data_IF_506235663826
#
_entry.id   IF_506235663826
#
_cell.length_a   1.000
_cell.length_b   1.000
_cell.length_c   1.000
_cell.angle_alpha   90.00
_cell.angle_beta   90.00
_cell.angle_gamma   90.00
#
_symmetry.space_group_name_H-M   'P 1'
#
loop_
_entity.id
_entity.type
_entity.pdbx_description
1 polymer ?
#
# COMPACT_ATOMS: atom_id res chain seq x y z
N UNK A 1 58.01 -14.69 -15.75
CA UNK A 1 58.45 -14.47 -17.43
C UNK A 1 57.72 -13.95 -18.63
N UNK A 2 57.44 -12.94 -18.79
CA UNK A 2 57.42 -11.75 -19.82
C UNK A 2 57.21 -12.75 -21.24
N UNK A 3 56.34 -12.11 -22.40
CA UNK A 3 56.23 -10.58 -23.06
C UNK A 3 54.91 -11.22 -23.80
N UNK A 4 53.94 -9.92 -23.96
CA UNK A 4 53.68 -8.55 -23.92
C UNK A 4 53.91 -8.85 -25.80
N UNK A 5 52.67 -8.21 -26.55
CA UNK A 5 52.62 -7.11 -27.68
C UNK A 5 52.70 -7.91 -28.98
N UNK A 6 50.94 -7.40 -29.64
CA UNK A 6 51.45 -6.72 -30.84
C UNK A 6 50.34 -6.44 -31.45
N UNK A 7 49.63 -5.06 -31.84
CA UNK A 7 48.66 -4.60 -32.74
C UNK A 7 49.50 -3.81 -33.12
N UNK A 8 49.05 -3.47 -34.75
CA UNK A 8 48.05 -2.27 -35.40
C UNK A 8 47.39 -2.57 -36.42
N UNK A 9 46.59 -1.86 -36.81
CA UNK A 9 46.23 -1.43 -38.11
C UNK A 9 44.73 -0.99 -38.70
N UNK A 10 44.30 -0.10 -38.13
CA UNK A 10 43.95 1.37 -39.22
C UNK A 10 43.15 1.19 -40.51
N UNK A 11 42.45 2.22 -40.84
CA UNK A 11 41.50 2.68 -41.55
C UNK A 11 39.97 1.98 -42.10
N UNK A 12 38.85 2.25 -42.15
CA UNK A 12 38.79 3.60 -43.16
C UNK A 12 37.31 4.10 -42.80
N UNK A 13 37.11 5.65 -42.69
CA UNK A 13 35.82 5.72 -42.28
C UNK A 13 35.16 6.76 -43.95
N UNK A 14 33.87 6.31 -44.05
CA UNK A 14 33.28 7.24 -45.01
C UNK A 14 31.51 7.08 -44.72
N UNK A 15 31.01 7.88 -44.84
CA UNK A 15 30.07 8.12 -44.41
C UNK A 15 28.33 7.27 -45.78
N UNK A 16 27.16 7.53 -45.88
CA UNK A 16 26.63 9.00 -46.24
C UNK A 16 25.65 9.27 -45.37
N UNK A 17 25.33 10.56 -45.10
CA UNK A 17 24.33 11.54 -45.69
C UNK A 17 22.42 11.64 -44.79
N UNK A 18 21.84 12.34 -44.13
CA UNK A 18 21.31 13.43 -44.55
C UNK A 18 19.96 13.24 -44.25
N UNK A 19 19.28 14.03 -43.44
CA UNK A 19 18.45 15.47 -44.28
C UNK A 19 18.12 16.25 -42.95
N UNK A 20 18.25 17.33 -43.00
CA UNK A 20 17.67 18.24 -42.36
C UNK A 20 16.25 18.81 -41.83
N UNK A 21 16.24 19.79 -41.25
CA UNK A 21 14.69 20.14 -40.33
C UNK A 21 13.62 21.09 -41.11
N UNK A 22 12.38 20.80 -40.31
CA UNK A 22 11.28 21.65 -40.36
C UNK A 22 10.44 21.94 -39.54
N UNK A 23 10.55 23.51 -39.00
CA UNK A 23 9.65 24.24 -38.45
C UNK A 23 8.00 23.87 -38.88
N UNK A 24 7.38 23.96 -37.88
CA UNK A 24 6.13 24.87 -38.06
C UNK A 24 5.49 25.03 -36.51
N UNK A 25 5.91 26.45 -35.74
CA UNK A 25 5.23 26.70 -34.78
C UNK A 25 3.34 26.92 -34.44
N UNK A 26 3.07 26.39 -33.39
CA UNK A 26 1.99 27.36 -32.63
C UNK A 26 0.62 26.52 -33.37
N UNK A 27 0.14 26.01 -32.22
CA UNK A 27 -0.84 26.62 -31.40
C UNK A 27 -1.24 25.29 -29.84
N UNK A 28 -1.62 26.19 -29.03
CA UNK A 28 -2.02 25.99 -27.74
C UNK A 28 -3.41 25.40 -27.58
N UNK A 29 -4.10 24.16 -27.08
CA UNK A 29 -4.87 24.47 -26.25
C UNK A 29 -5.20 24.19 -24.72
N UNK A 30 -5.59 25.19 -24.17
CA UNK A 30 -6.67 25.68 -22.64
C UNK A 30 -6.28 24.13 -22.32
N UNK A 31 -6.43 24.14 -21.21
CA UNK A 31 -6.90 23.03 -19.67
C UNK A 31 -8.53 22.94 -19.79
N UNK A 32 -8.46 21.35 -19.68
CA UNK A 32 -9.80 20.96 -19.97
C UNK A 32 -9.82 19.60 -19.01
N UNK A 33 -10.62 20.35 -17.89
CA UNK A 33 -10.53 18.99 -16.83
C UNK A 33 -11.25 17.68 -17.06
N UNK A 34 -11.09 16.53 -16.97
CA UNK A 34 -11.95 15.33 -17.33
C UNK A 34 -13.26 14.79 -16.60
N UNK A 35 -14.40 15.64 -17.28
CA UNK A 35 -15.78 15.24 -17.36
C UNK A 35 -16.42 14.42 -15.33
N UNK A 36 -16.91 15.07 -15.25
CA UNK A 36 -18.13 14.00 -13.92
C UNK A 36 -19.08 13.35 -14.92
N UNK A 37 -19.18 12.29 -14.92
CA UNK A 37 -20.00 10.80 -15.28
C UNK A 37 -21.28 11.29 -14.86
N UNK A 38 -22.12 11.36 -15.62
CA UNK A 38 -23.78 11.57 -15.05
C UNK A 38 -24.40 10.10 -14.98
N UNK A 39 -24.82 9.79 -14.20
CA UNK A 39 -26.16 8.95 -13.41
C UNK A 39 -27.54 9.87 -13.27
N UNK A 40 -28.38 9.85 -14.25
CA UNK A 40 -29.87 9.85 -14.26
C UNK A 40 -30.58 9.23 -12.98
N UNK A 41 -31.16 10.26 -12.39
CA UNK A 41 -32.54 10.69 -12.91
C UNK A 41 -33.53 9.64 -12.31
N UNK A 42 -34.00 10.69 -11.32
CA UNK A 42 -35.58 10.02 -10.99
C UNK A 42 -36.38 11.39 -10.55
N UNK A 43 -36.72 12.12 -11.32
CA UNK A 43 -37.66 13.19 -10.93
C UNK A 43 -38.93 13.28 -10.00
N UNK A 44 -39.25 13.46 -9.57
CA UNK A 44 -40.67 13.95 -8.81
C UNK A 44 -40.93 13.37 -7.67
N UNK A 45 -41.31 14.54 -6.44
CA UNK A 45 -42.87 14.60 -6.14
C UNK A 45 -42.71 16.30 -5.49
N UNK A 46 -43.56 16.75 -5.38
CA UNK A 46 -44.35 18.22 -5.38
C UNK A 46 -43.61 18.60 -4.11
N UNK A 47 -43.38 19.87 -4.17
CA UNK A 47 -43.61 21.02 -3.17
C UNK A 47 -43.78 20.69 -1.74
N UNK A 48 -43.06 20.82 -0.67
CA UNK A 48 -43.47 20.77 0.70
C UNK A 48 -42.38 21.84 1.04
N UNK A 49 -42.74 23.57 1.19
CA UNK A 49 -42.19 24.29 1.86
C UNK A 49 -40.95 23.48 3.25
N UNK A 50 -39.86 23.14 2.92
CA UNK A 50 -38.92 22.56 4.12
C UNK A 50 -38.64 23.90 5.01
N UNK A 51 -39.35 23.58 6.06
CA UNK A 51 -39.01 24.71 7.18
C UNK A 51 -37.41 25.02 7.53
N UNK A 52 -36.89 26.21 7.77
CA UNK A 52 -35.55 26.05 7.61
C UNK A 52 -34.92 26.02 9.42
N UNK A 53 -34.07 24.45 9.11
CA UNK A 53 -33.25 24.19 9.64
C UNK A 53 -32.72 25.23 11.32
N UNK A 54 -32.37 24.64 12.41
CA UNK A 54 -31.73 25.82 13.26
C UNK A 54 -30.42 26.55 12.45
N UNK A 55 -30.39 28.00 12.95
CA UNK A 55 -29.83 29.20 11.87
C UNK A 55 -28.50 28.54 12.00
N UNK A 56 -27.88 28.21 11.05
CA UNK A 56 -26.49 28.08 10.86
C UNK A 56 -25.59 28.90 12.15
N UNK A 57 -24.81 29.10 12.88
CA UNK A 57 -23.78 29.95 13.35
C UNK A 57 -23.07 30.51 13.00
N UNK A 58 -22.70 31.41 12.93
CA UNK A 58 -21.59 32.72 12.30
C UNK A 58 -20.80 32.17 12.05
N UNK A 59 -20.24 30.58 12.94
CA UNK A 59 -18.69 29.85 12.77
C UNK A 59 -19.06 28.81 11.94
N UNK A 60 -20.46 28.34 11.57
CA UNK A 60 -20.66 27.36 10.24
C UNK A 60 -20.65 28.00 8.94
N UNK A 61 -20.59 29.43 8.99
CA UNK A 61 -20.60 30.10 7.24
C UNK A 61 -20.42 30.23 7.19
N UNK A 62 -18.88 30.44 8.18
CA UNK A 62 -17.37 30.26 7.68
C UNK A 62 -16.46 29.23 6.97
N UNK A 63 -17.60 28.24 7.32
CA UNK A 63 -16.86 27.09 6.17
C UNK A 63 -16.94 27.58 4.62
N UNK A 64 -15.77 27.29 3.77
CA UNK A 64 -15.71 27.65 2.31
C UNK A 64 -17.08 26.85 1.70
N UNK A 65 -17.60 25.84 2.24
CA UNK A 65 -17.83 24.48 1.01
C UNK A 65 -19.13 24.39 2.03
N UNK A 66 -19.99 25.28 3.25
CA UNK A 66 -21.36 25.09 3.58
C UNK A 66 -22.52 24.95 2.17
N UNK A 67 -22.39 25.80 1.68
CA UNK A 67 -23.14 25.96 0.25
C UNK A 67 -23.14 24.91 -0.29
N UNK A 68 -22.23 23.54 -0.52
CA UNK A 68 -22.69 22.58 -1.48
C UNK A 68 -22.85 21.43 -0.32
N UNK A 69 -22.27 21.73 1.14
CA UNK A 69 -23.03 20.67 1.91
C UNK A 69 -24.82 21.04 2.24
N UNK A 70 -25.00 21.91 2.58
CA UNK A 70 -25.93 22.34 2.70
C UNK A 70 -27.34 21.88 1.76
N UNK A 71 -26.74 21.99 -0.01
CA UNK A 71 -27.79 21.36 -0.60
C UNK A 71 -27.93 19.86 -0.54
N UNK A 72 -27.48 19.03 0.07
CA UNK A 72 -27.12 17.80 0.09
C UNK A 72 -27.75 16.83 1.09
N UNK A 73 -27.41 17.79 2.07
CA UNK A 73 -28.05 17.35 3.92
C UNK A 73 -28.84 18.41 4.82
N UNK A 74 -29.90 18.01 5.50
CA UNK A 74 -31.16 18.52 6.17
C UNK A 74 -30.33 19.08 7.38
N UNK A 75 -29.07 18.56 7.72
CA UNK A 75 -28.23 19.27 8.73
C UNK A 75 -27.05 19.32 8.50
N UNK A 76 -26.26 20.42 7.79
CA UNK A 76 -24.76 20.15 7.03
C UNK A 76 -23.86 20.27 8.35
N UNK A 77 -23.09 18.91 8.10
CA UNK A 77 -21.86 18.96 9.03
C UNK A 77 -20.99 19.85 8.51
N UNK A 78 -19.94 20.21 9.23
CA UNK A 78 -18.85 21.04 8.81
C UNK A 78 -18.05 20.15 7.83
N UNK A 79 -17.33 20.56 6.76
CA UNK A 79 -16.80 19.72 5.69
C UNK A 79 -15.49 19.80 5.99
N UNK A 80 -15.25 18.44 5.26
CA UNK A 80 -13.86 17.98 5.82
C UNK A 80 -12.74 19.24 5.62
N UNK A 81 -12.89 20.13 4.43
CA UNK A 81 -11.94 21.12 4.63
C UNK A 81 -11.88 22.25 5.94
N UNK A 82 -13.03 22.58 6.14
CA UNK A 82 -13.21 23.44 7.02
C UNK A 82 -12.63 22.75 8.64
N UNK A 83 -12.71 21.24 9.10
CA UNK A 83 -12.11 20.42 9.93
C UNK A 83 -10.27 20.65 9.41
N UNK A 84 -9.76 20.38 8.42
CA UNK A 84 -8.63 20.42 8.19
C UNK A 84 -8.18 22.22 8.86
N UNK A 85 -9.05 23.38 8.45
CA UNK A 85 -8.40 24.41 8.51
C UNK A 85 -8.56 24.83 9.58
N UNK A 86 -9.71 24.66 10.81
CA UNK A 86 -9.38 25.01 11.79
C UNK A 86 -8.32 24.33 12.66
N UNK A 87 -7.76 22.96 12.20
CA UNK A 87 -6.65 22.43 12.83
C UNK A 87 -5.57 23.21 12.04
N UNK A 88 -5.55 23.84 11.16
CA UNK A 88 -4.33 24.19 10.35
C UNK A 88 -4.24 25.78 11.12
N UNK A 89 -5.24 26.30 11.44
CA UNK A 89 -4.75 27.77 11.92
C UNK A 89 -4.58 27.52 13.60
N UNK A 90 -5.09 26.42 14.72
CA UNK A 90 -4.44 26.25 15.08
C UNK A 90 -3.16 25.75 15.79
N UNK A 91 -2.64 24.97 14.78
CA UNK A 91 -1.66 24.16 14.73
C UNK A 91 -0.88 23.58 16.10
N UNK A 92 -1.72 23.18 17.36
CA UNK A 92 -1.60 22.42 18.17
C UNK A 92 -3.10 21.32 18.25
N UNK A 93 -2.65 20.35 19.14
CA UNK A 93 -3.49 19.06 19.08
C UNK A 93 -4.84 19.44 19.97
N UNK A 94 -5.47 19.32 19.32
CA UNK A 94 -7.18 20.04 19.15
C UNK A 94 -7.95 19.04 19.76
N UNK A 95 -8.75 18.84 21.55
CA UNK A 95 -8.93 18.30 21.91
C UNK A 95 -10.52 17.99 20.86
N UNK A 96 -11.12 16.63 21.18
CA UNK A 96 -13.01 16.31 20.68
C UNK A 96 -13.80 17.43 21.51
N UNK A 97 -13.46 17.61 22.63
CA UNK A 97 -14.57 18.67 23.06
C UNK A 97 -14.57 20.24 22.85
N UNK A 98 -13.18 20.63 22.67
CA UNK A 98 -12.77 22.06 21.96
C UNK A 98 -12.67 21.99 20.39
N UNK A 99 -13.11 20.45 19.52
CA UNK A 99 -13.32 20.72 18.38
C UNK A 99 -14.84 20.83 18.33
N UNK A 100 -15.96 20.37 18.78
CA UNK A 100 -17.08 20.63 19.17
C UNK A 100 -17.53 21.88 19.70
N UNK A 101 -16.74 23.05 20.59
CA UNK A 101 -16.69 24.35 20.48
C UNK A 101 -16.72 25.23 19.27
N UNK A 102 -15.53 24.78 18.74
CA UNK A 102 -14.75 24.86 17.71
C UNK A 102 -15.80 25.58 16.42
N UNK A 103 -16.26 24.50 16.28
CA UNK A 103 -16.98 24.11 14.98
C UNK A 103 -18.76 24.42 15.42
N UNK A 104 -19.28 24.26 16.30
CA UNK A 104 -20.29 24.74 17.34
C UNK A 104 -21.47 23.62 16.99
N UNK A 105 -20.76 22.11 16.99
CA UNK A 105 -21.50 21.18 17.00
C UNK A 105 -22.49 20.97 18.29
N UNK A 106 -23.63 20.60 17.65
CA UNK A 106 -25.11 20.08 18.30
C UNK A 106 -24.98 18.76 19.13
N UNK A 107 -25.64 18.46 19.57
CA UNK A 107 -25.64 17.37 20.86
C UNK A 107 -25.83 16.28 19.94
N UNK A 108 -27.18 16.43 18.93
CA UNK A 108 -27.52 15.39 18.04
C UNK A 108 -26.67 15.23 16.73
N UNK A 109 -25.50 15.97 16.59
CA UNK A 109 -24.97 15.77 15.32
C UNK A 109 -23.51 15.12 15.93
N UNK A 110 -23.03 15.10 16.98
CA UNK A 110 -21.77 14.37 17.48
C UNK A 110 -21.46 12.92 17.11
N UNK A 111 -22.46 12.14 16.85
CA UNK A 111 -22.20 10.72 16.38
C UNK A 111 -21.48 11.05 14.95
N UNK A 112 -22.32 11.60 14.14
CA UNK A 112 -22.32 11.86 12.90
C UNK A 112 -20.56 12.65 12.60
N UNK A 113 -20.64 13.48 13.63
CA UNK A 113 -19.36 14.35 13.58
C UNK A 113 -18.07 13.24 14.11
N UNK A 114 -18.59 12.53 14.85
CA UNK A 114 -17.20 11.29 15.16
C UNK A 114 -17.06 10.33 14.40
N UNK A 115 -18.35 10.45 13.50
CA UNK A 115 -18.05 8.71 12.25
C UNK A 115 -17.09 9.82 11.11
N UNK A 116 -17.56 10.99 11.16
CA UNK A 116 -16.53 12.16 9.57
C UNK A 116 -15.12 11.68 10.29
N UNK A 117 -14.66 11.96 11.64
CA UNK A 117 -13.20 12.18 11.64
C UNK A 117 -12.77 10.70 12.11
N UNK A 118 -13.50 9.69 11.96
CA UNK A 118 -12.91 8.11 12.09
C UNK A 118 -12.89 8.21 10.77
N UNK A 119 -13.59 8.85 9.69
CA UNK A 119 -13.20 8.43 7.97
C UNK A 119 -11.97 8.99 8.04
N UNK A 120 -11.41 10.55 8.12
CA UNK A 120 -10.84 11.04 7.81
C UNK A 120 -9.03 10.47 8.16
N UNK A 121 -9.97 10.22 10.14
CA UNK A 121 -8.38 9.45 10.61
C UNK A 121 -7.81 7.62 9.28
N UNK A 122 -8.45 7.07 9.03
CA UNK A 122 -8.53 6.10 8.20
C UNK A 122 -8.42 6.71 6.42
N UNK A 123 -8.55 7.58 6.39
CA UNK A 123 -7.75 8.63 4.84
C UNK A 123 -6.40 8.95 5.62
N UNK A 124 -5.95 9.62 6.74
CA UNK A 124 -4.73 9.75 7.29
C UNK A 124 -4.84 11.13 6.92
N UNK A 125 -5.81 12.23 6.82
CA UNK A 125 -5.99 13.66 6.87
C UNK A 125 -5.96 14.04 8.03
N UNK A 126 -6.02 13.47 9.06
CA UNK A 126 -6.13 13.92 10.55
C UNK A 126 -5.89 12.73 11.34
N UNK A 127 -4.73 13.25 11.96
CA UNK A 127 -3.93 12.46 13.35
C UNK A 127 -4.77 12.50 14.64
N UNK A 128 -4.48 11.63 15.54
CA UNK A 128 -5.45 11.17 16.84
C UNK A 128 -4.07 10.86 17.78
N UNK A 129 -4.29 11.80 18.57
CA UNK A 129 -2.93 11.19 19.64
C UNK A 129 -3.73 10.46 20.72
N UNK A 130 -2.89 9.75 21.79
CA UNK A 130 -3.57 9.34 22.65
C UNK A 130 -3.97 10.22 23.78
N UNK A 131 -4.58 11.23 24.19
CA UNK A 131 -5.11 12.06 24.57
C UNK A 131 -6.36 12.48 24.16
N UNK A 132 -6.78 11.71 23.09
CA UNK A 132 -8.01 11.96 22.09
C UNK A 132 -7.86 13.95 21.45
N UNK A 133 -6.67 14.30 21.80
CA UNK A 133 -6.72 15.22 21.05
C UNK A 133 -6.35 15.64 19.34
N UNK A 134 -7.07 15.82 18.01
CA UNK A 134 -6.75 15.78 17.19
C UNK A 134 -5.62 16.99 16.04
N UNK A 135 -4.91 16.27 15.58
CA UNK A 135 -3.77 17.27 14.44
C UNK A 135 -3.72 17.04 13.11
N UNK A 136 -3.21 17.99 12.29
CA UNK A 136 -3.02 17.75 10.88
C UNK A 136 -1.36 17.35 10.95
N UNK A 137 -1.41 15.99 9.98
CA UNK A 137 0.23 15.89 9.76
C UNK A 137 0.74 16.50 8.98
N UNK A 138 0.39 17.50 8.17
CA UNK A 138 1.62 18.66 8.30
C UNK A 138 2.20 19.87 9.18
N UNK A 139 1.50 19.84 10.45
CA UNK A 139 1.98 20.79 11.60
C UNK A 139 2.91 19.74 12.44
N UNK A 140 2.80 18.93 12.71
CA UNK A 140 3.53 17.71 13.65
C UNK A 140 4.26 16.92 12.71
N UNK A 141 5.19 17.27 11.99
CA UNK A 141 5.97 17.06 10.59
C UNK A 141 5.58 15.08 10.69
N UNK A 142 4.65 14.88 10.55
CA UNK A 142 4.15 13.24 9.98
C UNK A 142 4.32 13.25 8.70
N UNK A 143 5.09 12.29 7.97
CA UNK A 143 5.69 12.14 6.63
C UNK A 143 5.05 10.84 6.47
N UNK A 144 4.25 10.52 5.85
CA UNK A 144 3.68 9.00 5.32
C UNK A 144 4.79 8.38 4.26
N UNK A 145 4.56 7.25 4.35
CA UNK A 145 5.61 6.25 3.68
C UNK A 145 5.86 5.01 3.72
N UNK A 146 6.52 3.74 2.91
CA UNK A 146 6.38 2.79 2.87
C UNK A 146 7.77 2.09 3.10
N UNK A 147 7.61 1.35 4.42
CA UNK A 147 8.75 0.79 5.14
C UNK A 147 9.68 0.11 4.31
N UNK A 148 11.31 0.11 3.98
CA UNK A 148 12.13 -0.71 3.44
C UNK A 148 13.15 -1.37 4.24
N UNK A 149 12.74 -2.57 4.61
CA UNK A 149 13.83 -3.40 5.94
C UNK A 149 15.00 -3.44 5.21
N UNK A 150 16.16 -3.28 5.88
CA UNK A 150 17.72 -3.95 5.92
C UNK A 150 17.47 -5.26 6.43
N UNK A 151 18.51 -6.11 5.67
CA UNK A 151 18.71 -7.95 6.24
C UNK A 151 19.38 -6.75 8.07
N UNK A 152 20.44 -5.83 8.06
CA UNK A 152 21.22 -5.96 9.68
C UNK A 152 20.14 -5.56 10.80
N UNK A 153 18.81 -5.21 10.33
CA UNK A 153 17.84 -4.71 11.56
C UNK A 153 17.58 -3.20 11.28
N UNK A 154 18.17 -2.79 10.88
CA UNK A 154 17.42 -0.95 10.21
C UNK A 154 16.61 -1.01 9.39
N UNK A 155 16.18 0.11 8.81
CA UNK A 155 15.20 0.31 7.62
C UNK A 155 15.42 1.69 7.44
N UNK A 156 14.63 1.90 6.42
CA UNK A 156 14.26 3.36 5.54
C UNK A 156 12.72 3.69 5.69
N UNK A 157 12.11 4.65 5.46
CA UNK A 157 10.53 5.14 4.93
C UNK A 157 10.98 5.70 3.50
N UNK A 158 10.53 5.08 2.53
CA UNK A 158 10.58 5.77 1.13
C UNK A 158 8.99 6.93 1.28
N UNK A 159 9.43 7.84 1.59
CA UNK A 159 8.39 8.91 1.17
C UNK A 159 7.71 8.96 0.11
N UNK A 160 6.23 9.09 0.44
CA UNK A 160 5.36 9.15 -0.64
C UNK A 160 5.65 10.68 -1.19
N UNK A 161 5.87 11.82 -0.77
CA UNK A 161 6.20 12.99 -1.41
C UNK A 161 7.69 12.92 -2.11
N UNK A 162 8.54 11.66 -2.30
CA UNK A 162 9.60 11.69 -3.04
C UNK A 162 10.82 12.62 -2.73
N UNK A 163 10.73 13.13 -1.57
CA UNK A 163 12.00 13.56 -0.77
C UNK A 163 12.77 12.17 -0.23
N UNK A 164 14.04 12.90 0.21
CA UNK A 164 15.21 11.73 0.57
C UNK A 164 14.34 10.57 1.90
N UNK A 165 14.80 9.30 1.34
CA UNK A 165 14.36 8.52 2.56
C UNK A 165 15.12 8.98 4.09
N UNK A 166 14.04 8.40 4.79
CA UNK A 166 14.03 8.54 6.33
C UNK A 166 14.63 7.62 6.95
N UNK A 167 15.21 7.46 7.50
CA UNK A 167 16.57 6.34 8.68
C UNK A 167 15.34 6.13 9.63
N UNK A 168 15.28 4.65 9.36
CA UNK A 168 14.94 4.22 10.96
C UNK A 168 15.45 3.13 11.59
N UNK A 169 15.89 3.61 12.75
CA UNK A 169 16.64 2.38 13.53
C UNK A 169 16.29 1.24 14.22
N UNK A 170 17.14 0.54 14.37
CA UNK A 170 16.42 -0.74 14.98
C UNK A 170 15.45 -0.98 15.95
N UNK A 171 15.60 0.18 16.83
CA UNK A 171 14.47 0.14 17.79
C UNK A 171 13.08 0.46 17.16
N UNK A 172 13.04 0.87 16.52
CA UNK A 172 11.63 1.33 15.52
C UNK A 172 11.31 0.32 14.22
N UNK A 173 12.26 -0.40 13.77
CA UNK A 173 12.01 -0.97 12.49
C UNK A 173 11.75 -2.42 13.99
N UNK A 174 12.03 -2.88 14.94
CA UNK A 174 10.86 -3.85 15.65
C UNK A 174 9.73 -3.79 15.73
N UNK A 175 9.36 -2.50 15.51
CA UNK A 175 7.57 -2.38 15.17
C UNK A 175 6.61 -2.92 13.92
N UNK A 176 7.34 -2.92 13.03
CA UNK A 176 7.05 -2.25 11.78
C UNK A 176 8.14 -3.67 10.56
N UNK A 177 7.33 -4.55 9.89
CA UNK A 177 7.41 -5.13 8.86
C UNK A 177 7.76 -5.04 7.56
N UNK A 178 8.50 -5.44 6.63
CA UNK A 178 9.32 -4.69 5.30
C UNK A 178 7.90 -4.51 4.35
N UNK A 179 7.95 -3.41 4.15
CA UNK A 179 6.54 -2.93 2.85
C UNK A 179 5.33 -2.65 3.50
N UNK A 180 5.64 -2.35 5.10
CA UNK A 180 4.18 -1.74 5.99
C UNK A 180 4.44 -0.54 5.78
N UNK A 181 3.46 0.62 5.48
CA UNK A 181 2.89 1.71 5.03
C UNK A 181 2.87 2.53 6.54
N UNK A 182 3.54 3.17 7.13
CA UNK A 182 3.45 3.89 8.19
C UNK A 182 3.42 5.52 8.25
N UNK A 183 3.28 6.05 9.04
CA UNK A 183 3.38 7.50 9.71
C UNK A 183 4.69 7.77 10.52
N UNK A 184 5.93 8.49 10.05
CA UNK A 184 6.83 8.76 10.69
C UNK A 184 6.85 9.99 10.89
N UNK A 185 7.63 10.56 12.22
CA UNK A 185 8.19 11.82 12.36
C UNK A 185 9.56 12.20 12.36
N UNK A 186 10.25 13.20 11.80
CA UNK A 186 11.53 13.37 12.25
C UNK A 186 11.87 13.70 13.42
N UNK A 187 12.59 12.71 14.33
CA UNK A 187 13.24 13.18 15.63
C UNK A 187 15.09 13.94 15.88
N UNK A 188 15.39 14.03 14.54
CA UNK A 188 16.43 14.02 14.06
C UNK A 188 17.72 14.01 13.37
N UNK A 189 18.95 14.06 13.18
CA UNK A 189 19.80 13.37 12.26
C UNK A 189 20.43 12.37 13.11
N UNK A 190 20.80 11.32 11.93
CA UNK A 190 21.62 10.19 12.05
C UNK A 190 23.14 10.43 12.04
N UNK A 191 24.08 10.52 12.11
CA UNK A 191 25.82 10.73 12.12
C UNK A 191 26.28 11.02 10.97
N UNK A 192 25.42 10.15 9.81
CA UNK A 192 25.43 10.25 8.66
C UNK A 192 24.73 11.53 7.84
N UNK A 193 24.10 12.31 8.68
CA UNK A 193 23.36 13.91 8.14
C UNK A 193 21.63 13.43 7.35
N UNK A 194 21.23 12.25 7.82
CA UNK A 194 20.38 11.64 6.72
C UNK A 194 19.19 11.74 8.30
N UNK A 195 17.97 12.33 7.86
CA UNK A 195 16.79 12.63 8.97
C UNK A 195 16.43 10.90 9.52
N UNK A 196 16.69 11.27 10.81
CA UNK A 196 16.25 9.94 11.87
C UNK A 196 14.33 10.01 11.90
N UNK A 197 13.86 8.74 11.68
CA UNK A 197 12.52 8.98 11.72
C UNK A 197 12.22 8.13 12.79
N UNK A 198 11.30 8.29 13.55
CA UNK A 198 10.19 7.80 14.46
C UNK A 198 9.37 6.99 14.36
N UNK A 199 8.80 6.29 14.55
CA UNK A 199 7.08 5.36 14.12
C UNK A 199 6.49 6.19 14.88
N UNK A 200 5.35 7.06 14.71
CA UNK A 200 3.88 7.06 15.19
C UNK A 200 2.77 6.24 15.02
N UNK A 201 2.98 5.52 13.81
CA UNK A 201 1.78 4.73 13.75
C UNK A 201 1.79 3.78 12.46
N UNK A 202 1.17 2.74 12.08
CA UNK A 202 1.49 2.29 11.39
C UNK A 202 -0.08 2.06 10.09
N UNK A 203 -0.65 2.60 9.21
CA UNK A 203 -1.37 2.25 8.43
C UNK A 203 -1.97 1.56 7.84
N UNK A 204 -1.39 0.58 7.28
CA UNK A 204 -1.67 -0.68 6.53
C UNK A 204 -0.16 -1.68 6.74
N UNK A 205 -0.26 -2.77 7.13
CA UNK A 205 0.22 -3.89 7.35
C UNK A 205 0.25 -4.71 5.98
N UNK A 206 1.47 -5.06 5.33
CA UNK A 206 1.53 -5.35 3.77
C UNK A 206 2.21 -7.24 4.36
N UNK A 207 2.28 -7.39 5.15
CA UNK A 207 2.73 -9.26 5.67
C UNK A 207 1.59 -9.54 6.13
N UNK A 208 0.73 -10.46 5.82
CA UNK A 208 -0.30 -11.34 6.48
C UNK A 208 0.29 -12.88 6.98
N UNK A 209 0.96 -12.87 5.67
CA UNK A 209 1.47 -14.41 5.42
C UNK A 209 2.54 -14.16 4.90
N UNK A 210 3.97 -14.86 5.67
CA UNK A 210 5.20 -15.47 5.65
C UNK A 210 5.88 -16.19 5.43
N UNK A 211 6.55 -16.31 4.93
CA UNK A 211 7.18 -18.22 4.69
C UNK A 211 8.79 -18.11 5.12
N UNK A 212 9.03 -18.77 5.97
CA UNK A 212 10.09 -18.94 6.89
C UNK A 212 10.46 -20.53 7.28
N UNK A 213 11.36 -20.74 7.75
CA UNK A 213 12.12 -21.91 8.33
C UNK A 213 11.95 -22.38 9.93
N UNK A 214 11.27 -23.40 10.16
CA UNK A 214 11.31 -23.33 12.09
C UNK A 214 12.21 -23.85 12.40
N UNK A 215 12.58 -23.19 13.20
CA UNK A 215 13.75 -23.25 14.27
C UNK A 215 13.18 -23.60 15.68
N UNK A 216 13.90 -24.27 16.33
CA UNK A 216 13.15 -24.85 17.57
C UNK A 216 14.46 -24.27 18.45
N UNK A 217 14.10 -23.08 19.64
CA UNK A 217 15.02 -22.46 20.39
C UNK A 217 14.31 -22.74 21.57
N UNK A 218 15.24 -23.43 22.71
CA UNK A 218 15.03 -24.03 23.91
C UNK A 218 13.41 -24.42 24.16
N UNK A 219 12.75 -25.09 23.18
CA UNK A 219 12.10 -25.43 23.09
C UNK A 219 10.57 -24.85 22.63
N UNK A 220 10.77 -23.69 22.43
CA UNK A 220 9.80 -22.94 21.90
C UNK A 220 10.25 -22.82 20.17
N UNK A 221 9.12 -23.17 19.46
CA UNK A 221 9.14 -23.14 17.80
C UNK A 221 8.83 -21.58 17.14
N UNK A 222 10.59 -21.13 16.71
CA UNK A 222 10.42 -19.97 15.77
C UNK A 222 9.78 -19.86 14.57
N UNK A 223 9.54 -19.74 13.66
CA UNK A 223 9.89 -19.43 12.33
C UNK A 223 10.49 -18.02 12.01
N UNK A 224 11.75 -18.34 11.27
CA UNK A 224 12.92 -17.48 10.85
C UNK A 224 12.39 -16.88 9.36
N UNK A 225 11.97 -15.79 8.75
CA UNK A 225 11.51 -15.60 7.67
C UNK A 225 12.35 -15.70 6.46
N UNK A 226 12.15 -16.18 5.17
CA UNK A 226 13.51 -16.64 4.34
C UNK A 226 13.39 -14.83 3.76
N UNK A 227 12.35 -14.26 3.71
CA UNK A 227 12.91 -12.62 3.42
C UNK A 227 13.85 -11.94 4.24
N UNK A 228 15.27 -11.68 4.12
CA UNK A 228 15.85 -11.24 4.82
C UNK A 228 15.85 -9.96 5.24
N UNK A 229 14.70 -8.94 4.64
CA UNK A 229 14.37 -7.72 5.12
C UNK A 229 13.42 -7.83 6.21
N UNK A 230 12.89 -8.73 6.78
CA UNK A 230 11.92 -9.21 7.96
C UNK A 230 13.42 -9.68 8.93
N UNK A 231 13.33 -8.99 9.72
CA UNK A 231 14.60 -8.84 10.65
C UNK A 231 13.77 -9.38 12.14
N UNK A 232 12.61 -9.47 12.15
CA UNK A 232 11.75 -10.38 13.26
C UNK A 232 11.40 -12.10 12.82
N UNK A 233 11.85 -12.65 13.75
CA UNK A 233 11.19 -14.10 14.11
C UNK A 233 9.78 -14.07 14.73
N UNK A 234 9.61 -15.06 14.18
CA UNK A 234 7.85 -15.12 14.32
C UNK A 234 7.93 -16.16 15.23
N UNK A 235 6.88 -16.15 16.43
CA UNK A 235 6.57 -17.12 17.28
C UNK A 235 5.41 -17.71 17.04
N UNK A 236 5.78 -19.20 17.18
CA UNK A 236 4.59 -20.27 16.81
C UNK A 236 3.99 -20.14 17.96
N UNK A 237 2.25 -20.06 17.55
CA UNK A 237 1.14 -20.00 18.48
C UNK A 237 1.00 -21.41 18.57
N UNK A 238 0.62 -22.09 19.97
CA UNK A 238 0.06 -23.12 20.06
C UNK A 238 -0.99 -23.87 19.78
N UNK A 239 -0.96 -25.11 20.02
CA UNK A 239 -2.11 -25.48 19.08
C UNK A 239 -2.56 -25.70 17.81
N UNK A 240 -1.52 -25.59 16.50
CA UNK A 240 -1.79 -25.44 15.19
C UNK A 240 -0.71 -26.57 15.06
N UNK A 241 -0.54 -26.96 13.57
CA UNK A 241 0.17 -28.11 13.03
C UNK A 241 1.90 -28.02 14.05
N UNK A 242 2.27 -28.94 14.41
CA UNK A 242 3.31 -28.75 14.85
C UNK A 242 4.71 -29.46 13.51
N UNK A 243 5.37 -28.35 12.34
CA UNK A 243 6.48 -28.85 12.18
C UNK A 243 7.36 -29.21 12.83
N UNK A 244 8.35 -29.75 11.66
CA UNK A 244 9.60 -30.04 12.58
C UNK A 244 10.50 -29.15 12.00
N UNK A 245 11.17 -29.03 13.03
CA UNK A 245 12.62 -28.01 13.33
C UNK A 245 13.12 -28.49 11.53
N UNK A 246 13.76 -27.46 10.58
CA UNK A 246 14.40 -27.34 9.66
C UNK A 246 13.27 -27.26 8.38
N UNK A 247 12.18 -27.63 8.64
CA UNK A 247 11.36 -27.44 7.37
C UNK A 247 10.67 -26.13 7.13
N UNK A 248 10.62 -25.59 6.13
CA UNK A 248 9.66 -24.70 5.17
C UNK A 248 8.52 -24.88 5.54
N UNK A 249 7.80 -23.70 5.91
CA UNK A 249 6.23 -22.98 6.29
C UNK A 249 5.73 -22.00 5.76
N UNK A 250 4.84 -21.76 6.01
CA UNK A 250 3.74 -20.80 5.70
C UNK A 250 3.64 -20.11 6.77
N UNK A 251 3.55 -19.04 7.18
CA UNK A 251 3.02 -19.20 8.46
C UNK A 251 1.61 -17.59 8.05
N UNK A 252 0.34 -17.82 8.77
CA UNK A 252 -0.49 -16.96 8.91
C UNK A 252 0.01 -15.82 10.10
N UNK A 253 0.52 -14.41 10.19
CA UNK A 253 0.45 -13.54 11.58
C UNK A 253 -0.92 -13.28 12.07
N UNK A 254 -1.05 -13.84 13.32
CA UNK A 254 -2.54 -13.61 13.94
C UNK A 254 -1.61 -12.01 14.86
N UNK A 255 -0.78 -11.95 15.49
CA UNK A 255 -0.43 -11.21 15.93
C UNK A 255 0.81 -9.89 15.73
N UNK A 256 0.84 -8.75 15.30
CA UNK A 256 1.56 -8.09 14.04
C UNK A 256 2.97 -7.58 15.64
N UNK A 257 3.68 -7.33 14.80
CA UNK A 257 4.76 -6.85 15.76
C UNK A 257 4.51 -5.23 16.46
N UNK A 258 5.27 -5.35 18.06
CA UNK A 258 5.02 -4.19 18.49
C UNK A 258 6.69 -3.99 19.28
N UNK A 259 6.41 -2.85 20.03
CA UNK A 259 7.56 -2.41 20.96
C UNK A 259 8.09 -3.38 21.39
N UNK A 260 7.07 -4.43 22.24
CA UNK A 260 7.26 -5.52 23.11
C UNK A 260 7.16 -6.83 23.09
N UNK A 261 6.53 -6.81 21.94
CA UNK A 261 6.38 -8.22 21.69
C UNK A 261 6.52 -8.28 20.04
N UNK A 262 7.28 -9.45 19.92
CA UNK A 262 7.85 -10.68 18.64
C UNK A 262 6.62 -10.77 18.25
N UNK A 263 6.15 -10.83 16.51
CA UNK A 263 4.76 -11.47 15.82
C UNK A 263 4.73 -12.77 16.31
N UNK A 264 3.14 -13.08 16.45
CA UNK A 264 2.85 -14.20 16.80
C UNK A 264 2.08 -15.03 15.73
N UNK A 265 2.11 -16.21 15.26
CA UNK A 265 1.82 -16.44 13.79
C UNK A 265 1.33 -18.27 13.94
N UNK A 266 0.44 -18.44 13.12
CA UNK A 266 -0.33 -19.92 13.42
C UNK A 266 0.34 -20.74 11.56
N UNK A 267 1.10 -21.66 11.88
CA UNK A 267 1.29 -22.29 10.54
C UNK A 267 0.26 -23.17 9.83
N UNK A 268 0.17 -22.63 8.96
CA UNK A 268 -1.25 -22.53 8.06
C UNK A 268 -0.92 -24.22 6.83
N UNK A 269 0.68 -23.72 6.09
CA UNK A 269 0.79 -24.91 5.11
C UNK A 269 2.82 -25.29 5.65
N UNK A 270 2.96 -26.60 5.90
CA UNK A 270 4.46 -27.16 5.65
C UNK A 270 4.67 -27.56 4.59
N UNK A 271 5.20 -26.75 3.46
CA UNK A 271 5.54 -27.20 2.23
C UNK A 271 6.66 -27.99 2.20
N UNK A 272 7.39 -28.24 3.36
CA UNK A 272 8.66 -29.70 3.16
C UNK A 272 10.02 -29.10 3.78
N UNK A 273 10.78 -29.90 3.53
CA UNK A 273 12.05 -29.29 3.88
C UNK A 273 13.16 -28.73 2.84
N UNK A 274 13.76 -28.01 3.86
CA UNK A 274 14.50 -27.19 2.86
C UNK A 274 15.21 -27.61 1.58
N UNK A 275 15.96 -28.49 1.69
CA UNK A 275 16.56 -29.59 0.79
C UNK A 275 16.01 -30.50 -0.50
N UNK A 276 14.27 -30.25 -0.17
CA UNK A 276 13.73 -31.34 -1.63
C UNK A 276 14.02 -30.45 -2.61
N UNK A 277 13.35 -31.34 -3.43
CA UNK A 277 13.70 -30.41 -4.78
C UNK A 277 12.42 -29.69 -5.55
N UNK A 278 12.69 -28.79 -5.88
CA UNK A 278 11.31 -27.77 -6.24
C UNK A 278 11.54 -26.39 -4.85
N UNK A 279 12.10 -26.99 -3.98
CA UNK A 279 11.62 -26.07 -2.68
C UNK A 279 11.58 -24.56 -2.92
N UNK A 280 13.31 -24.36 -4.00
CA UNK A 280 13.34 -22.86 -3.97
C UNK A 280 12.33 -22.16 -4.76
N UNK A 281 12.13 -22.93 -5.59
CA UNK A 281 10.44 -22.32 -6.52
C UNK A 281 9.20 -21.87 -5.46
N UNK A 282 8.95 -22.51 -4.69
CA UNK A 282 7.73 -22.63 -3.60
C UNK A 282 8.13 -21.43 -2.86
N UNK A 283 9.37 -21.54 -2.42
CA UNK A 283 9.78 -20.42 -1.63
C UNK A 283 9.82 -19.18 -2.45
N UNK A 284 10.12 -18.79 -4.05
CA UNK A 284 10.69 -18.04 -4.65
C UNK A 284 8.72 -17.60 -4.93
N UNK A 285 7.84 -18.08 -5.65
CA UNK A 285 6.53 -17.97 -5.68
C UNK A 285 5.82 -17.17 -4.75
N UNK A 286 5.59 -17.86 -3.51
CA UNK A 286 5.52 -17.23 -2.26
C UNK A 286 6.13 -15.49 -1.67
N UNK A 287 7.48 -15.74 -1.53
CA UNK A 287 8.24 -14.58 -1.02
C UNK A 287 7.93 -13.47 -1.99
N UNK A 288 8.07 -13.32 -3.10
CA UNK A 288 7.27 -12.24 -4.24
C UNK A 288 5.79 -12.43 -4.15
N UNK A 289 4.88 -12.84 -3.56
CA UNK A 289 3.54 -13.19 -3.76
C UNK A 289 3.10 -13.31 -5.31
N UNK A 290 3.75 -14.09 -5.86
CA UNK A 290 3.68 -14.38 -7.19
C UNK A 290 1.87 -15.52 -7.45
N UNK A 291 1.47 -14.85 -8.11
CA UNK A 291 0.37 -15.30 -8.81
C UNK A 291 0.77 -17.64 -9.20
N UNK A 292 0.31 -18.07 -9.03
CA UNK A 292 1.30 -19.41 -9.33
C UNK A 292 0.07 -20.77 -9.43
N UNK A 293 -1.56 -20.16 -8.80
CA UNK A 293 -2.67 -20.95 -8.93
C UNK A 293 -3.45 -20.39 -10.26
N UNK A 294 -3.85 -21.09 -11.43
CA UNK A 294 -4.96 -20.60 -12.22
C UNK A 294 -5.82 -20.61 -11.85
N UNK A 295 -6.76 -19.77 -12.04
CA UNK A 295 -8.66 -18.45 -11.45
C UNK A 295 -9.53 -20.32 -11.56
N UNK A 296 -10.40 -19.94 -10.33
CA UNK A 296 -11.42 -21.58 -10.94
C UNK A 296 -11.90 -21.36 -12.72
N UNK A 297 -12.19 -20.25 -13.17
CA UNK A 297 -12.52 -20.00 -14.03
C UNK A 297 -11.96 -20.45 -15.21
N UNK A 298 -10.70 -19.81 -15.16
CA UNK A 298 -9.80 -20.72 -15.90
C UNK A 298 -9.57 -21.94 -15.93
N UNK A 299 -9.44 -22.85 -15.05
CA UNK A 299 -9.81 -24.15 -14.61
C UNK A 299 -11.16 -24.44 -15.38
N UNK A 300 -12.41 -23.90 -15.15
CA UNK A 300 -13.76 -24.69 -15.88
C UNK A 300 -14.10 -24.45 -17.34
N UNK A 301 -12.99 -23.24 -17.62
CA UNK A 301 -13.33 -23.32 -19.30
C UNK A 301 -11.97 -24.52 -19.58
N UNK A 302 -11.19 -24.69 -19.13
CA UNK A 302 -9.98 -26.20 -19.47
C UNK A 302 -10.90 -27.22 -19.81
N UNK A 303 -11.70 -27.32 -18.68
CA UNK A 303 -12.15 -29.04 -18.40
C UNK A 303 -13.53 -28.96 -19.39
N UNK A 304 -13.56 -27.76 -19.86
CA UNK A 304 -14.66 -28.25 -21.26
C UNK A 304 -13.70 -28.17 -22.33
N UNK A 305 -12.89 -27.95 -22.83
CA UNK A 305 -12.03 -28.30 -23.78
C UNK A 305 -11.79 -30.01 -24.16
N UNK A 306 -12.07 -30.62 -25.43
CA UNK A 306 -11.94 -31.74 -25.67
C UNK A 306 -10.50 -32.21 -25.65
N UNK A 307 -10.06 -33.71 -25.35
CA UNK A 307 -8.52 -33.85 -25.23
C UNK A 307 -8.11 -34.13 -26.86
N UNK A 308 -9.56 -34.36 -27.50
CA UNK A 308 -9.06 -34.38 -29.08
C UNK A 308 -9.88 -33.42 -29.90
N UNK A 309 -9.71 -32.76 -31.39
CA UNK A 309 -10.48 -31.88 -31.79
C UNK A 309 -11.49 -32.58 -32.37
N UNK A 310 -12.72 -32.11 -32.23
CA UNK A 310 -14.05 -32.38 -32.60
C UNK A 310 -14.35 -32.35 -34.10
N UNK A 311 -15.01 -32.58 -34.67
CA UNK A 311 -15.47 -32.54 -36.19
C UNK A 311 -15.92 -31.22 -36.43
N UNK A 312 -16.84 -30.68 -35.41
CA UNK A 312 -17.33 -29.27 -35.53
C UNK A 312 -16.13 -28.06 -35.47
N UNK A 313 -15.06 -28.45 -34.66
CA UNK A 313 -13.85 -27.49 -34.06
C UNK A 313 -12.90 -27.37 -36.00
N UNK A 314 -13.20 -28.10 -36.89
CA UNK A 314 -12.66 -28.36 -38.22
C UNK A 314 -13.09 -26.80 -39.30
N UNK A 315 -14.34 -26.80 -38.75
CA UNK A 315 -14.94 -25.87 -40.01
C UNK A 315 -14.44 -24.37 -39.76
N UNK A 316 -14.23 -24.03 -41.01
CA UNK A 316 -13.54 -22.69 -41.36
C UNK A 316 -11.92 -22.51 -41.04
N UNK A 317 -11.13 -23.88 -40.75
CA UNK A 317 -9.81 -24.38 -40.46
C UNK A 317 -9.11 -25.22 -41.92
N UNK A 318 -7.73 -24.70 -42.27
CA UNK A 318 -7.73 -25.37 -43.01
C UNK A 318 -6.72 -26.68 -42.64
N UNK A 319 -6.92 -28.21 -42.96
CA UNK A 319 -6.22 -29.20 -42.48
C UNK A 319 -4.65 -29.15 -42.92
N UNK A 320 -3.99 -29.20 -42.55
CA UNK A 320 -1.91 -28.83 -43.01
C UNK A 320 -1.84 -30.36 -42.00
N UNK A 321 -2.51 -31.59 -41.57
CA UNK A 321 -1.89 -32.53 -41.06
C UNK A 321 -1.31 -33.78 -41.94
N UNK A 322 -1.46 -33.37 -43.14
CA UNK A 322 -0.70 -34.48 -43.58
C UNK A 322 1.01 -33.79 -44.09
N UNK A 323 0.88 -32.38 -43.71
CA UNK A 323 2.23 -32.16 -44.08
C UNK A 323 3.36 -32.47 -42.50
N UNK A 324 4.61 -32.70 -42.83
CA UNK A 324 5.67 -32.88 -41.62
C UNK A 324 6.22 -31.67 -41.00
N UNK A 325 5.10 -30.75 -40.50
CA UNK A 325 5.09 -29.84 -39.74
C UNK A 325 6.46 -29.86 -38.20
N UNK A 326 7.26 -29.99 -38.16
CA UNK A 326 8.33 -29.42 -37.09
C UNK A 326 8.55 -28.33 -35.96
N UNK A 327 8.33 -28.83 -34.91
CA UNK A 327 8.89 -27.90 -33.69
C UNK A 327 10.10 -28.16 -32.97
N UNK A 328 10.66 -27.06 -33.12
CA UNK A 328 12.55 -27.33 -32.45
C UNK A 328 12.11 -26.51 -30.85
N UNK A 329 11.56 -27.03 -30.21
CA UNK A 329 11.77 -26.65 -28.71
C UNK A 329 12.83 -26.83 -28.01
#
# INVERSE_FOLDING_TARGET
MTRRSRNPGKAAASKPAETAPSNRRSAAPTAQQPAVEKAAGKKGEAGKKRKPGPASSAIRLADPFHAREALEYENPLPSREYILQILAERGVPVPFSTLIEALDIHPHEIDYFDRRLRAMERDGQIYRNRANAYLLPAKADLIKGRVEGHPDGFGFVRRDDREPDIFLGPKEMREVLHGDRVIVRISGTDRRGRPEGKLVEVLERANERVVGRVRNEHGVLIVVPENRRLAQDILVAPGGKRPQPGQVVTVELIEQPTKYAQPIGRIIEVLGNYADPGMEIEIALRKHDLPFEFSPEAKAETRKLPPKVRKKDWAGREDLTALQLVTID
#
